data_IF_762993210166
#
_entry.id   IF_762993210166
#
_cell.length_a   1.000
_cell.length_b   1.000
_cell.length_c   1.000
_cell.angle_alpha   90.00
_cell.angle_beta   90.00
_cell.angle_gamma   90.00
#
_symmetry.space_group_name_H-M   'P 1'
#
loop_
_entity.id
_entity.type
_entity.pdbx_description
1 polymer ?
#
# COMPACT_ATOMS: atom_id res chain seq x y z
N UNK A 1 7.94 8.03 17.61
CA UNK A 1 6.72 8.48 16.78
C UNK A 1 6.56 7.97 15.50
N UNK A 2 7.39 7.79 14.76
CA UNK A 2 6.62 7.16 13.29
C UNK A 2 6.38 5.56 13.59
N UNK A 3 6.80 4.75 14.32
CA UNK A 3 6.15 3.64 14.52
C UNK A 3 4.96 3.38 15.49
N UNK A 4 4.48 4.43 16.40
CA UNK A 4 3.36 4.46 16.55
C UNK A 4 1.80 4.82 15.79
N UNK A 5 2.64 4.84 14.77
CA UNK A 5 1.19 5.34 13.81
C UNK A 5 0.99 4.32 12.67
N UNK A 6 2.41 3.80 12.40
CA UNK A 6 2.30 2.32 11.04
C UNK A 6 1.11 1.34 11.80
N UNK A 7 1.93 0.84 13.02
CA UNK A 7 0.68 -0.38 13.56
C UNK A 7 -0.31 -0.07 13.57
N UNK A 8 -1.14 0.78 14.24
CA UNK A 8 -2.50 0.85 14.57
C UNK A 8 -2.58 1.28 12.77
N UNK A 9 -2.90 2.10 12.14
CA UNK A 9 -2.87 1.90 10.54
C UNK A 9 -3.21 0.64 9.89
N UNK A 10 -1.88 -0.35 10.07
CA UNK A 10 -1.96 -1.70 9.41
C UNK A 10 -2.56 -2.42 9.81
N UNK A 11 -2.78 -2.22 11.03
CA UNK A 11 -4.40 -3.36 12.04
C UNK A 11 -5.62 -2.99 11.23
N UNK A 12 -5.94 -1.81 11.34
CA UNK A 12 -7.40 -1.68 11.04
C UNK A 12 -7.57 -1.75 9.25
N UNK A 13 -6.35 -0.86 8.64
CA UNK A 13 -6.24 -1.77 7.29
C UNK A 13 -6.43 -3.32 7.23
N UNK A 14 -5.86 -4.31 7.40
CA UNK A 14 -5.61 -5.42 7.39
C UNK A 14 -7.16 -6.09 7.75
N UNK A 15 -7.39 -6.05 8.98
CA UNK A 15 -8.91 -5.98 9.94
C UNK A 15 -10.24 -6.10 8.71
N UNK A 16 -10.15 -4.73 8.68
CA UNK A 16 -11.34 -4.41 7.46
C UNK A 16 -11.68 -4.68 6.41
N UNK A 17 -10.14 -4.89 5.79
CA UNK A 17 -9.63 -6.07 4.39
C UNK A 17 -10.34 -7.63 4.89
N UNK A 18 -10.12 -8.20 5.66
CA UNK A 18 -10.38 -9.67 5.73
C UNK A 18 -12.10 -9.79 6.32
N UNK A 19 -12.74 -8.48 6.34
CA UNK A 19 -14.20 -8.64 6.79
C UNK A 19 -14.49 -8.56 5.16
N UNK A 20 -13.91 -8.20 3.91
CA UNK A 20 -14.50 -8.00 2.80
C UNK A 20 -15.00 -9.20 2.32
N UNK A 21 -16.33 -9.19 1.56
CA UNK A 21 -16.65 -10.41 0.84
C UNK A 21 -16.38 -10.95 0.25
N UNK A 22 -15.05 -10.66 -0.63
CA UNK A 22 -14.34 -11.38 -1.98
C UNK A 22 -13.12 -11.99 -1.06
N UNK A 23 -12.98 -11.94 0.47
CA UNK A 23 -11.59 -12.57 0.89
C UNK A 23 -12.45 -13.79 1.82
N UNK A 24 -13.75 -13.84 1.29
CA UNK A 24 -13.87 -15.40 2.44
C UNK A 24 -13.35 -16.41 2.83
N UNK A 25 -12.88 -16.92 3.57
CA UNK A 25 -12.84 -18.51 4.26
C UNK A 25 -11.91 -19.28 3.73
N UNK A 26 -11.03 -18.87 2.33
CA UNK A 26 -10.07 -19.66 2.20
C UNK A 26 -8.85 -18.86 1.67
N UNK A 27 -8.55 -17.93 2.24
CA UNK A 27 -7.85 -16.76 1.97
C UNK A 27 -7.07 -16.17 2.93
N UNK A 28 -5.87 -16.34 3.37
CA UNK A 28 -5.37 -15.61 4.34
C UNK A 28 -4.36 -14.05 3.67
N UNK A 29 -4.81 -12.53 3.70
CA UNK A 29 -4.41 -11.42 3.38
C UNK A 29 -2.70 -11.48 4.01
N UNK A 30 -1.49 -11.96 3.15
CA UNK A 30 -0.19 -11.45 3.28
C UNK A 30 0.21 -9.63 3.43
N UNK A 31 0.24 -9.15 3.91
CA UNK A 31 0.71 -7.72 3.64
C UNK A 31 1.98 -7.56 2.94
N UNK A 32 1.86 -7.36 1.90
CA UNK A 32 3.48 -6.75 1.07
C UNK A 32 3.62 -5.74 1.36
N UNK A 33 5.07 -6.08 2.03
CA UNK A 33 5.81 -4.37 2.62
C UNK A 33 7.26 -4.23 2.32
N UNK A 34 7.83 -3.48 1.71
CA UNK A 34 8.84 -3.31 1.68
C UNK A 34 9.76 -3.16 2.88
N UNK A 35 11.20 -3.73 2.90
CA UNK A 35 12.01 -3.89 3.90
C UNK A 35 12.31 -2.60 4.78
N UNK A 36 12.30 -1.58 4.72
CA UNK A 36 12.35 -0.02 5.43
C UNK A 36 12.32 -0.31 7.00
N UNK A 37 13.04 0.22 7.26
CA UNK A 37 13.43 0.03 8.74
C UNK A 37 12.11 0.38 10.09
N UNK A 38 11.19 0.82 9.40
CA UNK A 38 9.82 0.99 10.23
C UNK A 38 9.19 -0.27 9.89
N UNK A 39 8.96 -0.83 8.77
CA UNK A 39 8.32 -2.40 8.30
C UNK A 39 9.29 -3.31 9.03
N UNK A 40 10.38 -3.41 9.35
CA UNK A 40 11.53 -4.29 9.40
C UNK A 40 11.75 -4.55 11.47
N UNK A 41 11.47 -2.92 11.79
CA UNK A 41 11.33 -3.05 13.08
C UNK A 41 10.87 -4.02 13.88
N UNK A 42 11.92 -4.45 15.47
CA UNK A 42 11.48 -5.59 16.38
C UNK A 42 10.05 -5.17 16.99
N UNK A 43 10.05 -4.13 17.01
CA UNK A 43 8.76 -3.42 17.14
C UNK A 43 7.47 -3.56 16.22
N UNK A 44 7.69 -3.40 15.09
CA UNK A 44 6.70 -3.43 14.17
C UNK A 44 6.79 -5.14 14.30
N UNK A 45 7.34 -5.86 14.36
CA UNK A 45 7.26 -7.80 14.02
C UNK A 45 6.46 -7.89 15.72
N UNK A 46 7.01 -8.02 16.33
CA UNK A 46 6.39 -8.02 17.26
C UNK A 46 4.81 -7.83 17.52
N UNK A 47 4.26 -6.29 17.62
CA UNK A 47 3.13 -6.05 17.21
C UNK A 47 1.85 -6.54 16.10
N UNK A 48 2.88 -7.14 14.76
CA UNK A 48 2.24 -7.81 13.84
C UNK A 48 1.78 -9.52 14.28
N UNK A 49 3.23 -10.08 15.13
CA UNK A 49 2.69 -11.53 15.46
C UNK A 49 1.42 -11.18 16.68
N UNK A 50 1.66 -10.16 17.79
CA UNK A 50 0.34 -9.97 19.16
C UNK A 50 -1.34 -9.68 18.01
N UNK A 51 -1.32 -9.12 16.72
CA UNK A 51 -2.42 -9.32 15.98
C UNK A 51 -2.76 -10.29 15.23
N UNK A 52 -1.76 -11.10 15.27
CA UNK A 52 -2.14 -13.02 14.26
C UNK A 52 -2.02 -12.48 12.56
N UNK A 53 -1.11 -11.37 12.13
CA UNK A 53 -0.96 -10.52 10.79
C UNK A 53 0.66 -11.25 10.78
N UNK A 54 0.38 -12.11 9.37
CA UNK A 54 1.52 -12.57 8.94
C UNK A 54 1.82 -11.74 7.55
N UNK A 55 3.08 -11.58 7.98
CA UNK A 55 3.50 -10.45 6.22
C UNK A 55 4.18 -11.70 5.22
N UNK A 56 4.24 -11.16 3.89
CA UNK A 56 4.75 -12.03 2.88
C UNK A 56 6.36 -11.39 3.08
N UNK A 57 6.88 -12.80 3.21
CA UNK A 57 8.65 -12.42 3.14
C UNK A 57 8.83 -11.38 1.79
N UNK A 58 9.66 -10.60 1.93
CA UNK A 58 9.77 -9.65 0.77
C UNK A 58 11.68 -9.89 0.97
N UNK A 59 11.88 -10.03 -0.48
CA UNK A 59 13.72 -10.04 -0.57
C UNK A 59 14.14 -8.21 -0.35
N UNK A 60 15.37 -8.20 0.24
CA UNK A 60 16.22 -7.00 0.49
C UNK A 60 16.81 -6.32 -0.87
N UNK A 61 16.66 -5.00 -0.88
CA UNK A 61 16.87 -4.16 -2.23
C UNK A 61 15.95 -4.54 -3.31
N UNK A 62 14.47 -5.59 -3.62
CA UNK A 62 13.99 -5.73 -4.63
C UNK A 62 12.90 -4.60 -4.77
N UNK A 63 13.20 -3.17 -5.59
CA UNK A 63 12.22 -2.13 -5.23
C UNK A 63 11.46 -2.42 -6.54
N UNK A 64 12.18 -3.00 -7.77
CA UNK A 64 11.41 -3.57 -8.70
C UNK A 64 10.18 -4.40 -8.85
N UNK A 65 10.52 -5.50 -7.90
CA UNK A 65 9.01 -6.41 -7.79
C UNK A 65 7.98 -5.54 -6.86
N UNK A 66 7.83 -4.43 -6.46
CA UNK A 66 6.94 -3.67 -5.60
C UNK A 66 5.82 -3.24 -6.48
N UNK A 67 4.85 -3.85 -7.00
CA UNK A 67 3.54 -3.26 -7.79
C UNK A 67 3.25 -1.74 -7.20
N UNK A 68 2.81 -1.40 -6.42
CA UNK A 68 2.56 -0.11 -5.86
C UNK A 68 3.54 0.90 -6.73
N UNK A 69 4.56 0.66 -6.63
CA UNK A 69 5.48 1.84 -7.31
C UNK A 69 5.32 2.01 -8.90
N UNK A 70 4.62 0.65 -9.26
CA UNK A 70 4.32 1.19 -10.98
C UNK A 70 3.31 2.19 -11.05
N UNK A 71 2.32 2.15 -10.23
CA UNK A 71 0.89 2.49 -9.61
C UNK A 71 1.20 4.01 -9.73
N UNK A 72 2.35 4.04 -8.64
CA UNK A 72 2.82 5.41 -7.88
C UNK A 72 3.50 6.82 -9.42
N UNK A 73 4.36 5.70 -10.03
CA UNK A 73 4.89 6.02 -11.10
C UNK A 73 3.66 6.89 -12.22
N UNK A 74 3.21 6.10 -12.41
CA UNK A 74 1.92 6.26 -13.60
C UNK A 74 1.22 7.51 -13.02
N UNK A 75 0.93 7.16 -11.50
CA UNK A 75 0.12 8.55 -10.96
C UNK A 75 1.21 9.94 -11.41
N UNK A 76 1.81 9.70 -10.57
CA UNK A 76 3.31 11.10 -10.91
C UNK A 76 2.65 11.72 -12.09
N UNK A 77 2.93 10.80 -13.25
CA UNK A 77 3.17 10.91 -14.24
C UNK A 77 1.74 11.68 -14.66
N UNK A 78 0.56 11.46 -14.46
CA UNK A 78 -0.63 12.08 -15.26
C UNK A 78 -0.81 13.09 -14.24
N UNK A 79 -0.57 13.16 -12.88
CA UNK A 79 -0.68 14.73 -12.30
C UNK A 79 0.26 15.67 -12.87
N UNK A 80 1.70 15.20 -12.99
CA UNK A 80 2.41 15.78 -13.84
C UNK A 80 1.80 16.64 -15.06
N UNK A 81 1.38 15.68 -15.82
CA UNK A 81 1.13 16.04 -16.90
C UNK A 81 0.19 17.01 -17.55
N UNK A 82 -1.37 16.30 -16.53
CA UNK A 82 -2.68 16.65 -16.99
C UNK A 82 -3.16 17.72 -15.96
N UNK A 83 -2.72 17.95 -14.57
CA UNK A 83 -3.26 18.47 -13.40
C UNK A 83 -2.29 19.91 -13.03
N UNK A 84 -1.01 19.55 -13.00
CA UNK A 84 -0.25 20.57 -12.45
C UNK A 84 -0.47 21.26 -11.20
N UNK A 85 -0.76 20.98 -10.25
CA UNK A 85 -1.27 21.27 -9.23
C UNK A 85 0.00 22.02 -8.20
N UNK A 86 -0.52 23.74 -7.99
CA UNK A 86 0.31 24.80 -7.56
C UNK A 86 0.74 24.58 -6.14
N UNK A 87 -0.65 24.11 -5.15
CA UNK A 87 -0.61 24.00 -4.25
C UNK A 87 -1.09 23.04 -3.68
N UNK A 88 -1.31 22.74 -1.91
CA UNK A 88 -1.93 21.80 -1.70
C UNK A 88 -2.82 20.63 -1.70
N UNK A 89 -4.15 21.93 -1.57
CA UNK A 89 -5.26 21.57 -1.96
C UNK A 89 -5.86 21.28 -3.54
N UNK A 90 -4.89 21.49 -4.24
CA UNK A 90 -5.35 20.99 -6.00
C UNK A 90 -4.11 20.04 -6.18
N UNK A 91 -2.83 19.81 -5.17
CA UNK A 91 -2.47 18.28 -5.41
C UNK A 91 -2.98 17.17 -4.59
N UNK A 92 -4.05 17.30 -3.55
CA UNK A 92 -4.78 16.84 -2.91
C UNK A 92 -5.79 16.00 -4.19
N UNK A 93 -6.66 16.84 -4.32
CA UNK A 93 -7.82 16.70 -5.81
C UNK A 93 -7.06 16.03 -6.96
N UNK A 94 -6.18 16.41 -6.98
CA UNK A 94 -5.63 15.98 -8.55
C UNK A 94 -4.75 14.43 -8.04
N UNK A 95 -4.59 13.86 -6.86
CA UNK A 95 -4.44 12.68 -6.62
C UNK A 95 -5.60 12.02 -6.70
N UNK A 96 -6.25 12.40 -6.11
CA UNK A 96 -8.06 11.67 -6.18
C UNK A 96 -8.31 11.25 -7.34
N UNK A 97 -8.36 12.37 -7.88
CA UNK A 97 -8.74 12.28 -9.63
C UNK A 97 -8.26 11.20 -10.30
N UNK A 98 -6.93 11.92 -10.15
CA UNK A 98 -5.97 10.62 -10.77
C UNK A 98 -6.18 9.01 -10.45
N UNK A 99 -6.20 8.61 -8.85
CA UNK A 99 -6.83 7.33 -8.58
C UNK A 99 -7.89 6.70 -8.85
N UNK A 100 -9.07 7.51 -8.73
CA UNK A 100 -10.34 7.26 -9.77
C UNK A 100 -10.63 7.32 -10.79
N UNK A 101 -9.73 7.21 -11.76
CA UNK A 101 -9.51 7.26 -13.19
C UNK A 101 -8.95 6.07 -13.67
N UNK A 102 -8.05 5.49 -12.19
CA UNK A 102 -6.88 4.00 -12.62
C UNK A 102 -7.98 3.19 -12.74
N UNK A 103 -8.05 2.99 -14.12
CA UNK A 103 -8.74 1.40 -14.53
C UNK A 103 -8.56 0.08 -13.90
N UNK A 104 -9.48 -0.39 -13.28
CA UNK A 104 -8.85 -1.94 -12.35
C UNK A 104 -7.78 -2.52 -13.33
N UNK A 105 -8.21 -3.46 -14.61
CA UNK A 105 -7.64 -3.57 -15.62
C UNK A 105 -6.04 -3.27 -15.87
N UNK A 106 -5.65 -1.91 -15.57
CA UNK A 106 -4.38 -1.92 -15.50
C UNK A 106 -3.56 -2.38 -13.91
N UNK A 107 -4.57 -2.64 -12.71
CA UNK A 107 -3.60 -3.56 -12.21
C UNK A 107 -3.22 -4.62 -12.27
N UNK A 108 -4.22 -5.62 -12.93
CA UNK A 108 -3.91 -6.91 -13.26
C UNK A 108 -2.51 -6.85 -14.61
N UNK A 109 -1.97 -5.36 -14.75
CA UNK A 109 -0.63 -6.04 -15.82
C UNK A 109 0.67 -5.72 -14.88
N UNK A 110 0.46 -5.39 -14.04
CA UNK A 110 1.27 -4.92 -12.75
C UNK A 110 1.59 -6.05 -11.56
N UNK A 111 0.75 -6.78 -11.55
CA UNK A 111 0.23 -7.65 -10.51
C UNK A 111 0.56 -9.36 -10.97
N UNK A 112 0.83 -9.38 -12.38
CA UNK A 112 1.37 -10.65 -13.22
C UNK A 112 2.86 -11.03 -13.08
#
# INVERSE_FOLDING_TARGET
MVQQVYCPALCGFVKQKEQAPWIRGRHRLLPMEDNAPIHTAAFSNQWREQNGILKMEWLAHSPDLNPIKNIWKLMKTQISKCYQPQNLEELKHAIWSCWSDIHPGILNDYLR
#
